data_IF_301301355282
#
_entry.id   IF_301301355282
#
_cell.length_a   1.000
_cell.length_b   1.000
_cell.length_c   1.000
_cell.angle_alpha   90.00
_cell.angle_beta   90.00
_cell.angle_gamma   90.00
#
_symmetry.space_group_name_H-M   'P 1'
#
loop_
_entity.id
_entity.type
_entity.pdbx_description
1 polymer ?
#
# COMPACT_ATOMS: atom_id res chain seq x y z
N UNK A 1 5.60 -17.96 15.37
CA UNK A 1 4.43 -16.56 14.86
C UNK A 1 4.80 -15.25 15.05
N UNK A 2 5.28 -14.61 13.92
CA UNK A 2 6.25 -13.57 14.15
C UNK A 2 5.36 -12.38 13.81
N UNK A 3 5.20 -11.34 15.05
CA UNK A 3 4.25 -10.17 14.85
C UNK A 3 4.95 -9.30 14.18
N UNK A 4 4.46 -8.96 13.24
CA UNK A 4 4.96 -7.60 11.89
C UNK A 4 3.78 -6.90 11.64
N UNK A 5 4.45 -5.31 11.23
CA UNK A 5 3.38 -4.49 10.39
C UNK A 5 4.25 -4.25 9.01
N UNK A 6 3.37 -4.60 7.82
CA UNK A 6 3.62 -4.21 6.68
C UNK A 6 3.25 -2.78 5.77
N UNK A 7 4.27 -2.20 5.35
CA UNK A 7 4.09 -0.70 4.68
C UNK A 7 4.07 -1.47 3.17
N UNK A 8 3.34 -0.55 2.57
CA UNK A 8 3.03 -0.35 0.84
C UNK A 8 3.30 1.30 0.46
N UNK A 9 4.22 1.13 0.04
CA UNK A 9 4.56 2.79 -0.79
C UNK A 9 3.34 2.87 -1.74
N UNK A 10 2.99 4.13 -2.48
CA UNK A 10 2.30 4.20 -3.53
C UNK A 10 2.38 3.65 -4.99
N UNK A 11 4.13 3.22 -5.53
CA UNK A 11 4.51 2.79 -6.41
C UNK A 11 4.07 1.33 -6.05
N UNK A 12 4.14 0.58 -4.72
CA UNK A 12 3.34 -0.65 -4.75
C UNK A 12 2.35 -0.81 -5.06
N UNK A 13 1.38 -0.05 -4.95
CA UNK A 13 -0.21 0.60 -4.84
C UNK A 13 -0.75 1.24 -5.93
N UNK A 14 0.10 0.94 -7.63
CA UNK A 14 0.14 1.97 -7.98
C UNK A 14 -1.35 2.26 -9.41
N UNK A 15 -1.69 0.70 -9.06
CA UNK A 15 -2.89 0.20 -9.90
C UNK A 15 -3.29 -1.07 -9.30
N UNK A 16 -4.36 -1.73 -9.85
CA UNK A 16 -5.06 -2.84 -9.86
C UNK A 16 -4.21 -4.22 -9.68
N UNK A 17 -3.15 -4.02 -10.68
CA UNK A 17 -2.37 -5.62 -10.74
C UNK A 17 -1.36 -5.41 -9.64
N UNK A 18 -1.21 -4.01 -9.17
CA UNK A 18 0.10 -4.21 -8.46
C UNK A 18 -0.56 -4.24 -6.93
N UNK A 19 -2.01 -3.85 -6.58
CA UNK A 19 -2.88 -4.18 -5.19
C UNK A 19 -3.11 -5.93 -4.80
N UNK A 20 -2.98 -6.39 -6.06
CA UNK A 20 -3.30 -7.69 -6.17
C UNK A 20 -2.39 -8.27 -5.94
N UNK A 21 -0.98 -7.78 -6.42
CA UNK A 21 0.40 -8.72 -6.14
C UNK A 21 0.75 -7.95 -4.72
N UNK A 22 0.64 -7.06 -3.97
CA UNK A 22 0.63 -6.87 -2.29
C UNK A 22 -0.90 -7.23 -1.70
N UNK A 23 -1.88 -8.25 -1.76
CA UNK A 23 -2.51 -8.83 -1.32
C UNK A 23 -1.97 -10.35 -1.47
N UNK A 24 -1.95 -11.06 -2.30
CA UNK A 24 -0.99 -12.07 -2.62
C UNK A 24 0.35 -12.16 -1.52
N UNK A 25 0.78 -11.41 -1.92
CA UNK A 25 2.21 -11.22 -0.51
C UNK A 25 1.95 -11.58 0.56
N UNK A 26 1.23 -10.52 0.99
CA UNK A 26 0.66 -10.52 2.30
C UNK A 26 0.00 -11.97 2.99
N UNK A 27 -0.68 -12.60 2.22
CA UNK A 27 -1.18 -14.35 2.14
C UNK A 27 0.42 -15.19 2.02
N UNK A 28 0.58 -14.61 1.62
CA UNK A 28 2.05 -15.70 0.86
C UNK A 28 2.60 -15.49 2.92
N UNK A 29 3.14 -14.22 3.06
CA UNK A 29 3.21 -13.79 4.71
C UNK A 29 2.54 -14.61 5.91
N UNK A 30 1.38 -14.76 5.56
CA UNK A 30 0.59 -14.86 6.60
C UNK A 30 0.97 -16.79 6.84
N UNK A 31 0.75 -17.43 5.01
CA UNK A 31 1.06 -18.60 5.48
C UNK A 31 2.52 -19.15 5.72
N UNK A 32 4.08 -18.09 5.83
CA UNK A 32 5.18 -18.87 6.04
C UNK A 32 4.84 -18.04 7.54
N UNK A 33 3.98 -18.11 8.35
CA UNK A 33 3.76 -17.63 10.07
C UNK A 33 4.04 -16.43 10.13
N UNK A 34 4.15 -15.20 9.63
CA UNK A 34 4.10 -14.28 10.42
C UNK A 34 2.74 -13.71 10.17
N UNK A 35 2.91 -12.58 11.56
CA UNK A 35 1.55 -12.27 11.67
C UNK A 35 1.40 -10.86 11.71
N UNK A 36 1.04 -10.07 10.46
CA UNK A 36 0.46 -8.68 10.47
C UNK A 36 -0.54 -8.03 11.30
N UNK A 37 -0.03 -7.39 12.36
CA UNK A 37 -1.11 -6.58 13.10
C UNK A 37 -1.66 -5.14 12.59
N UNK A 38 -0.89 -4.66 11.32
CA UNK A 38 -1.63 -3.84 11.00
C UNK A 38 -0.80 -3.95 9.31
N UNK A 39 -1.57 -3.50 8.11
CA UNK A 39 -1.68 -3.22 6.81
C UNK A 39 -1.05 -1.12 6.51
N UNK A 40 -0.10 -0.62 6.40
CA UNK A 40 -0.04 0.84 6.24
C UNK A 40 -0.04 0.60 4.71
N UNK A 41 -0.58 1.69 4.65
CA UNK A 41 -1.01 1.81 2.67
C UNK A 41 -0.64 3.31 2.55
N UNK A 42 0.20 3.76 1.56
CA UNK A 42 0.60 5.10 1.37
C UNK A 42 -0.91 4.93 0.15
N UNK A 43 -0.95 6.73 -0.18
CA UNK A 43 -1.91 6.89 -1.60
C UNK A 43 -1.23 5.93 -3.25
N UNK A 44 -2.13 5.49 -3.78
CA UNK A 44 -2.54 5.38 -5.09
C UNK A 44 -0.96 5.71 -5.84
N UNK A 45 -0.06 5.04 -5.86
CA UNK A 45 0.64 5.95 -7.69
C UNK A 45 1.47 7.53 -7.03
N UNK A 46 0.87 8.03 -7.81
CA UNK A 46 1.07 10.11 -7.70
C UNK A 46 -0.16 10.89 -7.06
N UNK A 47 -1.04 9.71 -6.74
CA UNK A 47 -2.37 10.61 -6.38
C UNK A 47 -2.47 11.94 -5.02
N UNK A 48 -1.06 11.68 -3.90
CA UNK A 48 -1.12 12.48 -2.91
C UNK A 48 -0.61 14.06 -3.89
N UNK A 49 0.32 14.03 -4.74
CA UNK A 49 0.96 15.05 -5.57
C UNK A 49 -0.55 15.34 -7.14
N UNK A 50 -1.50 14.41 -7.30
CA UNK A 50 -2.35 15.35 -7.90
C UNK A 50 -3.39 16.06 -7.30
N UNK A 51 -3.55 15.40 -6.03
CA UNK A 51 -4.55 16.03 -4.75
C UNK A 51 -3.76 17.53 -4.53
N UNK A 52 -2.45 17.63 -4.73
CA UNK A 52 -1.83 19.15 -3.96
C UNK A 52 -1.87 19.90 -4.97
N UNK A 53 -1.60 19.24 -6.24
CA UNK A 53 -1.91 20.16 -7.83
C UNK A 53 -3.36 20.72 -7.84
N UNK A 54 -4.31 19.70 -7.48
CA UNK A 54 -5.69 20.29 -7.47
C UNK A 54 -5.89 21.42 -6.59
N UNK A 55 -5.36 21.12 -5.17
CA UNK A 55 -5.59 22.38 -4.52
C UNK A 55 -4.75 23.48 -4.62
N UNK A 56 -3.53 23.43 -5.09
CA UNK A 56 -2.82 25.04 -5.74
C UNK A 56 -3.70 25.66 -6.40
N UNK A 57 -4.39 24.84 -7.89
CA UNK A 57 -5.43 25.29 -8.50
C UNK A 57 -6.40 26.05 -8.27
N UNK A 58 -6.96 25.53 -6.95
CA UNK A 58 -7.77 26.07 -6.76
C UNK A 58 -8.16 27.34 -5.92
N UNK A 59 -6.72 27.80 -5.68
CA UNK A 59 -5.95 29.03 -4.97
C UNK A 59 -6.07 30.14 -6.34
#
# INVERSE_FOLDING_TARGET
VMDVVMKFGGSSLADKDRIDHVANLIKNQIEAGYRPRAVVCSAMGKTTNSLLSAGEFAL
#
